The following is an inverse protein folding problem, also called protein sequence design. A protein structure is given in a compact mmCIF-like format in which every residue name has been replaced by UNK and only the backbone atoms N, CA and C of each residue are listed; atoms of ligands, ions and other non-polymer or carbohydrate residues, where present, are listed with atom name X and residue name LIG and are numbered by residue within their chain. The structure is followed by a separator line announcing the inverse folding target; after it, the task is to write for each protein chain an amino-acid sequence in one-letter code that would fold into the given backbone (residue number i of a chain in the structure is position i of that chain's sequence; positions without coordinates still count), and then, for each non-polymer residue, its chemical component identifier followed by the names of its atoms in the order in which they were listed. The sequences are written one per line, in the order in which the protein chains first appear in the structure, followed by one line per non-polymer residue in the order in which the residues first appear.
data_IF_746815319131
#
_entry.id   IF_746815319131
#
_cell.length_a   1.000
_cell.length_b   1.000
_cell.length_c   1.000
_cell.angle_alpha   90.00
_cell.angle_beta   90.00
_cell.angle_gamma   90.00
#
_symmetry.space_group_name_H-M   'P 1'
#
loop_
_entity.id
_entity.type
_entity.pdbx_description
1 polymer ?
#
# COMPACT_ATOMS: atom_id res chain seq x y z
N UNK A 1 -5.84 -8.63 -17.58
CA UNK A 1 -6.31 -7.09 -17.03
C UNK A 1 -4.75 -6.50 -16.63
N UNK A 2 -4.96 -5.39 -17.16
CA UNK A 2 -3.32 -4.41 -16.37
C UNK A 2 -3.29 -4.40 -15.21
N UNK A 3 -2.50 -5.05 -14.20
CA UNK A 3 -2.33 -4.53 -13.09
C UNK A 3 -1.23 -3.61 -12.60
N UNK A 4 -0.61 -2.54 -13.40
CA UNK A 4 0.51 -1.77 -12.71
C UNK A 4 0.09 -0.76 -12.23
N UNK A 5 -1.47 -0.37 -12.49
CA UNK A 5 -1.93 0.87 -11.32
C UNK A 5 -1.90 -0.05 -9.75
N UNK A 6 -1.93 -0.88 -9.80
CA UNK A 6 -2.50 -1.97 -8.02
C UNK A 6 -0.35 -1.98 -7.70
N UNK A 7 0.16 -2.29 -8.71
CA UNK A 7 1.65 -2.54 -8.67
C UNK A 7 2.33 -1.03 -8.08
N UNK A 8 1.97 -0.15 -8.53
CA UNK A 8 2.38 1.41 -8.06
C UNK A 8 1.47 2.28 -7.32
N UNK A 9 0.47 1.93 -6.60
CA UNK A 9 -0.08 2.35 -5.57
C UNK A 9 0.52 1.64 -4.53
N UNK A 10 0.13 0.36 -4.16
CA UNK A 10 1.26 -0.90 -3.56
C UNK A 10 2.85 -0.18 -3.47
N UNK A 11 3.65 0.35 -3.78
CA UNK A 11 4.98 0.79 -3.79
C UNK A 11 4.65 1.99 -2.94
N UNK A 12 3.78 3.20 -3.71
CA UNK A 12 4.05 4.13 -3.02
C UNK A 12 3.11 4.47 -1.45
N UNK A 13 2.38 3.83 -1.31
CA UNK A 13 1.63 3.22 0.34
C UNK A 13 2.35 2.84 0.72
N UNK A 14 2.96 1.54 0.61
CA UNK A 14 4.07 1.12 1.27
C UNK A 14 5.24 1.64 1.91
N UNK A 15 6.01 2.70 0.83
CA UNK A 15 7.16 3.81 0.93
C UNK A 15 6.81 4.70 1.98
N UNK A 16 5.27 5.13 1.76
CA UNK A 16 5.08 6.56 2.45
C UNK A 16 4.83 5.68 4.12
N UNK A 17 4.35 4.84 4.41
CA UNK A 17 4.23 4.18 5.49
C UNK A 17 5.70 3.60 6.32
N UNK A 18 6.61 3.85 5.46
CA UNK A 18 8.09 3.90 5.94
C UNK A 18 8.50 4.74 6.10
N UNK A 19 8.08 5.77 5.43
CA UNK A 19 8.63 7.23 5.66
C UNK A 19 8.05 7.32 6.95
N UNK A 20 6.65 7.55 7.29
CA UNK A 20 6.06 7.76 8.64
C UNK A 20 6.76 7.25 9.60
N UNK A 21 6.58 6.55 9.81
CA UNK A 21 7.53 5.34 10.63
C UNK A 21 8.88 5.61 10.78
N UNK A 22 9.69 5.12 10.09
CA UNK A 22 11.00 5.20 9.97
C UNK A 22 11.85 6.89 9.92
N UNK A 23 10.95 7.95 9.62
CA UNK A 23 11.62 9.25 9.06
C UNK A 23 11.04 9.99 10.30
N UNK A 24 9.19 10.03 10.32
CA UNK A 24 8.95 11.25 10.74
C UNK A 24 9.14 10.80 12.21
N UNK A 25 8.46 9.46 12.19
CA UNK A 25 8.72 9.59 14.00
C UNK A 25 9.70 9.74 15.00
N UNK A 26 11.24 8.99 14.05
CA UNK A 26 12.59 9.84 14.75
C UNK A 26 12.57 11.13 14.66
N UNK A 27 11.55 11.94 14.09
CA UNK A 27 12.12 13.01 13.90
C UNK A 27 11.32 14.02 14.71
N UNK A 28 10.31 13.34 15.44
CA UNK A 28 9.15 13.75 16.54
C UNK A 28 9.65 13.61 17.52
N UNK A 29 10.08 12.41 17.70
CA UNK A 29 10.97 12.30 19.09
C UNK A 29 11.90 12.61 18.85
N UNK A 30 12.99 12.59 18.06
CA UNK A 30 14.00 12.81 18.43
C UNK A 30 14.79 14.71 18.47
N UNK A 31 14.16 15.59 17.38
CA UNK A 31 13.88 16.89 17.17
C UNK A 31 13.10 17.81 17.59
N UNK A 32 12.20 17.04 18.26
CA UNK A 32 10.39 18.26 18.04
C UNK A 32 9.81 18.19 17.23
N UNK A 33 9.66 17.87 16.14
CA UNK A 33 9.47 18.77 14.99
C UNK A 33 8.17 17.53 14.48
N UNK A 34 6.71 17.93 15.66
CA UNK A 34 5.86 17.32 15.41
C UNK A 34 4.79 17.86 14.22
N UNK A 35 5.32 18.34 13.01
CA UNK A 35 4.84 19.06 12.11
C UNK A 35 4.80 18.50 11.08
N UNK A 36 6.29 17.36 10.87
CA UNK A 36 6.71 16.20 9.89
C UNK A 36 6.17 14.96 10.28
N UNK A 37 5.58 14.64 11.11
CA UNK A 37 4.43 13.65 11.74
C UNK A 37 2.88 14.01 10.81
N UNK A 38 2.27 15.15 11.18
CA UNK A 38 1.13 15.53 10.78
C UNK A 38 1.39 15.94 8.91
N UNK A 39 2.12 16.53 8.25
CA UNK A 39 2.44 16.22 7.10
C UNK A 39 2.45 14.92 6.33
N UNK A 40 3.23 14.14 6.74
CA UNK A 40 3.57 13.19 6.43
C UNK A 40 2.41 11.89 6.91
N UNK A 41 1.88 11.74 7.42
CA UNK A 41 0.75 11.00 8.21
C UNK A 41 -0.73 12.14 7.27
N UNK A 42 -0.48 13.01 6.71
CA UNK A 42 -1.86 13.40 6.02
C UNK A 42 -1.89 12.34 4.56
N UNK A 43 -0.42 12.82 4.39
CA UNK A 43 0.01 12.29 2.87
C UNK A 43 -0.24 10.86 2.73
N UNK A 44 0.50 9.59 4.10
CA UNK A 44 -0.01 8.42 4.04
C UNK A 44 -1.25 7.98 4.10
N UNK A 45 -1.80 9.17 4.86
CA UNK A 45 -3.54 8.72 5.30
C UNK A 45 -4.73 8.61 3.25
N UNK A 46 -4.31 9.83 2.96
CA UNK A 46 -4.58 9.72 1.43
C UNK A 46 -4.15 8.66 0.43
N UNK A 47 -2.74 8.19 0.52
CA UNK A 47 -2.52 7.17 -0.10
C UNK A 47 -3.18 6.06 0.59
N UNK A 48 -3.26 5.74 1.49
CA UNK A 48 -4.04 4.47 1.93
C UNK A 48 -5.30 4.17 1.45
N UNK A 49 -6.22 5.08 1.61
CA UNK A 49 -7.45 5.52 1.21
C UNK A 49 -7.24 4.97 -0.63
N UNK A 50 -6.63 5.71 -0.88
CA UNK A 50 -6.40 5.82 -2.55
C UNK A 50 -5.92 4.21 -3.28
N UNK A 51 -4.90 3.63 -2.26
CA UNK A 51 -4.86 2.05 -2.56
C UNK A 51 -5.88 1.25 -2.11
N UNK A 52 -6.62 1.25 -0.92
CA UNK A 52 -7.63 0.58 -0.85
C UNK A 52 -8.92 0.88 -1.91
N UNK A 53 -9.33 2.07 -2.18
CA UNK A 53 -10.29 2.06 -2.98
C UNK A 53 -9.90 1.66 -4.86
N UNK A 54 -8.48 1.44 -5.18
CA UNK A 54 -7.89 0.72 -6.33
C UNK A 54 -7.67 -1.22 -6.31
N UNK A 55 -7.82 -1.25 -5.06
CA UNK A 55 -7.37 -2.42 -4.40
C UNK A 55 -9.32 -2.96 -4.68
N UNK A 56 -10.30 -2.49 -3.87
CA UNK A 56 -11.68 -2.65 -4.06
C UNK A 56 -12.16 -2.81 -5.64
N UNK A 57 -11.58 -1.85 -6.12
CA UNK A 57 -11.77 -1.74 -7.46
C UNK A 57 -10.92 -3.40 -8.89
N UNK A 58 -9.98 -3.61 -8.02
CA UNK A 58 -9.68 -4.58 -8.80
C UNK A 58 -10.10 -6.18 -8.46
N UNK A 59 -10.53 -5.99 -7.10
CA UNK A 59 -11.43 -7.23 -6.11
C UNK A 59 -12.95 -7.36 -7.25
N UNK A 60 -13.02 -6.57 -7.31
CA UNK A 60 -14.88 -6.38 -8.53
C UNK A 60 -14.42 -6.82 -10.07
N UNK A 61 -13.47 -6.68 -10.59
CA UNK A 61 -12.94 -6.49 -12.06
C UNK A 61 -12.22 -7.13 -12.53
N UNK A 62 -11.15 -7.98 -11.69
CA UNK A 62 -10.36 -9.03 -11.33
C UNK A 62 -10.44 -10.43 -11.27
N UNK A 63 -10.23 -11.75 -11.75
CA UNK A 63 -10.47 -12.78 -10.97
C UNK A 63 -9.85 -12.96 -10.02
N UNK A 64 -9.75 -11.76 -8.97
CA UNK A 64 -8.94 -11.99 -7.64
C UNK A 64 -10.11 -12.22 -6.34
N UNK A 65 -9.95 -13.28 -6.13
CA UNK A 65 -10.25 -14.03 -5.20
C UNK A 65 -10.34 -13.11 -3.42
N UNK A 66 -11.16 -13.25 -2.88
CA UNK A 66 -11.79 -12.17 -1.69
C UNK A 66 -10.74 -11.76 -0.63
N UNK A 67 -9.88 -13.29 -0.14
CA UNK A 67 -9.28 -13.46 0.00
C UNK A 67 -7.78 -12.86 0.00
N UNK A 68 -7.69 -12.80 -1.32
CA UNK A 68 -6.54 -11.90 -1.76
C UNK A 68 -6.99 -10.52 -1.86
N UNK A 69 -7.85 -9.74 -1.74
CA UNK A 69 -7.95 -8.55 -0.98
C UNK A 69 -7.72 -8.35 0.11
N UNK A 70 -8.23 -9.36 0.76
CA UNK A 70 -8.21 -8.86 2.50
C UNK A 70 -6.95 -8.79 2.98
N UNK A 71 -5.96 -9.79 1.91
CA UNK A 71 -4.33 -9.84 2.38
C UNK A 71 -3.68 -8.41 1.86
N UNK A 72 -4.78 -7.75 1.15
CA UNK A 72 -4.10 -6.70 0.80
C UNK A 72 -4.02 -5.82 1.42
N UNK A 73 -5.84 -5.51 2.32
CA UNK A 73 -5.94 -4.85 3.23
C UNK A 73 -5.20 -4.47 4.27
N UNK A 74 -4.85 -6.11 4.82
CA UNK A 74 -3.94 -6.34 5.65
C UNK A 74 -2.40 -5.63 5.80
N UNK A 75 -1.80 -6.56 4.22
CA UNK A 75 -0.43 -5.61 3.78
C UNK A 75 -0.81 -4.21 4.11
N UNK A 76 -1.34 -3.79 3.72
CA UNK A 76 -1.34 -1.92 3.99
C UNK A 76 -1.38 -0.92 5.50
N UNK A 77 -1.71 -2.31 6.76
CA UNK A 77 -1.48 -1.68 7.98
C UNK A 77 -0.21 -2.12 8.03
N UNK A 78 0.70 -2.81 7.82
CA UNK A 78 1.69 -3.30 8.29
C UNK A 78 2.56 -2.41 7.68
N UNK A 79 4.04 -2.17 8.15
CA UNK A 79 4.87 -1.73 7.70
C UNK A 79 5.53 -2.57 6.60
N UNK A 80 6.20 -2.37 5.48
CA UNK A 80 6.54 -3.36 4.66
C UNK A 80 5.72 -3.95 4.35
N UNK A 81 4.38 -4.59 4.12
CA UNK A 81 3.44 -5.16 3.98
C UNK A 81 3.03 -5.46 2.71
N UNK A 82 2.69 -4.35 1.86
CA UNK A 82 2.57 -3.91 0.40
C UNK A 82 3.39 -4.28 -0.57
N UNK A 83 4.89 -4.07 -0.02
CA UNK A 83 6.11 -4.69 -0.38
C UNK A 83 5.52 -6.14 -0.84
N UNK A 84 5.29 -6.72 0.29
CA UNK A 84 5.10 -8.54 0.14
C UNK A 84 4.05 -8.81 -0.75
N UNK A 85 3.42 -7.94 -0.59
CA UNK A 85 2.05 -8.43 -1.82
C UNK A 85 2.03 -7.85 -2.99
N UNK A 86 3.10 -7.17 -3.14
CA UNK A 86 2.71 -6.72 -4.38
C UNK A 86 4.02 -7.79 -5.39
N UNK A 87 4.94 -8.39 -4.66
CA UNK A 87 6.12 -9.41 -4.81
C UNK A 87 5.32 -11.04 -4.59
N UNK A 88 4.15 -11.09 -3.89
CA UNK A 88 3.72 -12.20 -3.83
C UNK A 88 1.94 -12.46 -4.86
N UNK A 89 1.15 -11.32 -4.26
CA UNK A 89 -0.31 -11.93 -4.59
C UNK A 89 -0.08 -10.90 -5.69
N UNK A 90 -0.33 -9.77 -6.28
CA UNK A 90 -0.16 -9.22 -7.86
C UNK A 90 0.74 -9.71 -8.43
N UNK A 91 1.80 -10.08 -8.66
CA UNK A 91 2.77 -11.23 -9.06
C UNK A 91 1.90 -11.97 -9.89
N UNK A 92 1.31 -13.19 -8.72
CA UNK A 92 0.54 -14.72 -9.29
C UNK A 92 -0.38 -13.90 -9.92
N UNK A 93 -1.29 -12.80 -9.54
CA UNK A 93 -2.25 -12.14 -10.36
C UNK A 93 -2.03 -11.90 -11.97
N UNK A 94 -0.70 -11.05 -12.05
CA UNK A 94 -0.51 -10.59 -13.40
C UNK A 94 0.23 -12.16 -13.96
N UNK A 95 0.51 -13.22 -13.74
CA UNK A 95 0.51 -14.27 -14.63
C UNK A 95 -0.71 -15.41 -14.76
N UNK A 96 -1.61 -15.17 -13.84
CA UNK A 96 -2.89 -16.07 -13.64
C UNK A 96 -3.75 -15.25 -15.20
N UNK A 97 -3.87 -13.64 -15.07
CA UNK A 97 -4.76 -13.64 -16.21
C UNK A 97 -3.66 -13.31 -17.99
N UNK A 98 -2.25 -13.81 -17.86
CA UNK A 98 -1.92 -14.17 -19.04
C UNK A 98 -2.30 -14.98 -20.16
N UNK A 99 -2.66 -16.06 -19.50
CA UNK A 99 -3.45 -17.23 -19.94
C UNK A 99 -4.67 -17.38 -20.30
#
# INVERSE_FOLDING_TARGET
MNYQLLKFMALLEGTSLLLLIGIAMPLKYGLGYEQAVSVVGMAHGVLFLAFNAVLVYYAFRSPMNEMQAFKGFIASLIPAGTFVYKATVIKRLSQQDSF
#
